data_IF_581534376328
#
_entry.id   IF_581534376328
#
_cell.length_a   1.000
_cell.length_b   1.000
_cell.length_c   1.000
_cell.angle_alpha   90.00
_cell.angle_beta   90.00
_cell.angle_gamma   90.00
#
_symmetry.space_group_name_H-M   'P 1'
#
loop_
_entity.id
_entity.type
_entity.pdbx_description
1 polymer ?
#
# COMPACT_ATOMS: atom_id res chain seq x y z
N UNK A 1 14.27 -9.39 -12.67
CA UNK A 1 13.21 -9.50 -11.79
C UNK A 1 12.89 -10.43 -10.92
N UNK A 2 12.88 -9.87 -10.10
CA UNK A 2 12.40 -11.27 -8.35
C UNK A 2 10.94 -11.03 -9.03
N UNK A 3 10.59 -12.75 -8.86
CA UNK A 3 9.34 -12.83 -8.64
C UNK A 3 9.10 -13.54 -7.57
N UNK A 4 7.31 -13.16 -7.20
CA UNK A 4 7.00 -13.53 -5.77
C UNK A 4 6.84 -14.85 -5.66
N UNK A 5 7.34 -15.52 -4.87
CA UNK A 5 6.27 -17.31 -4.67
C UNK A 5 4.90 -16.80 -4.11
N UNK A 6 4.02 -17.21 -5.33
CA UNK A 6 3.20 -17.44 -4.89
C UNK A 6 2.13 -18.56 -3.88
N UNK A 7 1.66 -18.76 -3.56
CA UNK A 7 0.77 -19.76 -2.27
C UNK A 7 -0.17 -20.67 -3.35
N UNK A 8 -0.08 -21.90 -2.15
CA UNK A 8 -0.82 -22.86 -3.26
C UNK A 8 -2.67 -22.83 -4.31
N UNK A 9 -2.69 -21.29 -4.17
CA UNK A 9 -3.74 -20.91 -4.74
C UNK A 9 -3.01 -20.18 -6.36
N UNK A 10 -2.19 -19.50 -6.08
CA UNK A 10 -1.67 -18.79 -6.94
C UNK A 10 -1.47 -17.38 -6.51
N UNK A 11 -2.01 -17.24 -5.74
CA UNK A 11 -1.60 -15.83 -4.92
C UNK A 11 -0.81 -15.39 -4.03
N UNK A 12 -0.62 -14.07 -4.35
CA UNK A 12 0.62 -12.87 -3.15
C UNK A 12 -0.04 -12.27 -2.68
N UNK A 13 -0.15 -12.28 -1.24
CA UNK A 13 -0.19 -10.77 -0.21
C UNK A 13 0.40 -9.67 -0.85
N UNK A 14 -0.77 -8.79 -0.84
CA UNK A 14 0.01 -7.06 -0.81
C UNK A 14 -0.10 -6.55 -0.74
N UNK A 15 0.49 -5.94 -0.09
CA UNK A 15 0.66 -4.48 0.92
C UNK A 15 0.25 -3.19 0.71
N UNK A 16 -0.93 -2.40 0.00
CA UNK A 16 -0.68 -1.22 -0.57
C UNK A 16 -0.23 0.06 1.10
N UNK A 17 0.91 0.94 0.28
CA UNK A 17 1.22 1.91 1.15
C UNK A 17 1.25 3.12 0.31
N UNK A 18 0.68 4.36 1.06
CA UNK A 18 0.61 5.70 0.59
C UNK A 18 2.53 6.20 0.28
N UNK A 19 2.48 6.00 -1.08
CA UNK A 19 4.01 6.32 -1.86
C UNK A 19 4.28 8.17 -1.29
N UNK A 20 3.51 8.73 -0.72
CA UNK A 20 4.23 10.41 -0.02
C UNK A 20 3.84 10.01 1.02
N UNK A 21 3.10 9.46 1.82
CA UNK A 21 2.84 9.51 3.40
C UNK A 21 3.19 8.33 4.17
N UNK A 22 3.63 6.79 3.78
CA UNK A 22 4.02 6.34 4.42
C UNK A 22 3.01 5.39 4.46
N UNK A 23 1.55 6.05 5.14
CA UNK A 23 0.34 4.92 5.29
C UNK A 23 0.39 3.51 5.17
N UNK A 24 0.02 2.88 5.74
CA UNK A 24 -0.31 1.68 4.94
C UNK A 24 -2.59 1.57 4.81
N UNK A 25 -2.43 1.81 3.38
CA UNK A 25 -3.67 2.08 3.03
C UNK A 25 -4.89 0.46 3.34
N UNK A 26 -4.24 -0.04 2.55
CA UNK A 26 -4.58 -1.70 2.62
C UNK A 26 -3.89 -2.85 2.62
N UNK A 27 -4.50 -4.36 2.65
CA UNK A 27 -3.99 -5.39 2.31
C UNK A 27 -4.94 -5.86 1.39
N UNK A 28 -4.15 -6.65 0.21
CA UNK A 28 -4.85 -6.96 -0.88
C UNK A 28 -4.04 -8.45 -1.48
N UNK A 29 -4.85 -9.11 -2.31
CA UNK A 29 -4.34 -10.48 -2.79
C UNK A 29 -4.09 -10.13 -4.62
N UNK A 30 -3.04 -10.13 -4.93
CA UNK A 30 -2.38 -10.62 -6.53
C UNK A 30 -2.18 -12.03 -6.98
N UNK A 31 -3.00 -12.42 -8.16
CA UNK A 31 -2.05 -13.46 -8.75
C UNK A 31 -1.15 -13.07 -9.87
N UNK A 32 -0.58 -13.95 -10.82
CA UNK A 32 -0.19 -13.89 -11.85
C UNK A 32 -0.71 -12.34 -12.61
N UNK A 33 -1.79 -12.52 -12.72
CA UNK A 33 -2.32 -11.95 -14.30
C UNK A 33 -2.40 -10.09 -13.20
N UNK A 34 -2.92 -10.28 -11.97
CA UNK A 34 -3.18 -8.59 -11.40
C UNK A 34 -1.99 -8.20 -11.37
N UNK A 35 -0.82 -8.84 -11.03
CA UNK A 35 0.25 -8.47 -10.80
C UNK A 35 0.98 -7.84 -12.28
N UNK A 36 1.16 -8.52 -13.40
CA UNK A 36 1.64 -8.41 -14.56
C UNK A 36 0.16 -6.66 -15.09
N UNK A 37 -0.67 -6.66 -14.88
CA UNK A 37 -1.44 -5.97 -15.23
C UNK A 37 -1.36 -4.39 -14.62
N UNK A 38 -1.10 -4.56 -13.22
CA UNK A 38 -0.49 -3.81 -12.28
C UNK A 38 0.85 -2.60 -13.07
N UNK A 39 1.80 -3.87 -12.99
CA UNK A 39 2.85 -3.26 -13.96
C UNK A 39 2.73 -2.78 -15.57
N UNK A 40 1.80 -3.10 -16.02
CA UNK A 40 1.68 -2.34 -17.25
C UNK A 40 0.79 -1.23 -17.63
N UNK A 41 -0.11 -0.98 -16.63
CA UNK A 41 -1.12 0.01 -16.75
C UNK A 41 -0.73 0.91 -15.43
N UNK A 42 0.10 0.58 -14.77
CA UNK A 42 0.77 1.30 -13.45
C UNK A 42 -0.81 1.89 -12.58
N UNK A 43 -1.59 1.13 -12.62
CA UNK A 43 -2.79 1.31 -12.02
C UNK A 43 -3.01 -0.10 -11.19
N UNK A 44 -3.12 -0.02 -9.65
CA UNK A 44 -3.24 -1.46 -8.98
C UNK A 44 -4.25 -2.10 -9.26
N UNK A 45 -4.25 -3.40 -9.59
CA UNK A 45 -5.08 -4.57 -9.48
C UNK A 45 -4.92 -5.32 -8.61
N UNK A 46 -5.75 -6.30 -8.56
CA UNK A 46 -5.74 -7.60 -7.40
C UNK A 46 -6.63 -8.48 -7.80
N UNK A 47 -6.68 -9.42 -7.37
CA UNK A 47 -7.77 -10.82 -7.23
C UNK A 47 -8.41 -10.75 -6.06
N UNK A 48 -9.96 -11.05 -5.89
CA UNK A 48 -10.80 -11.19 -5.07
C UNK A 48 -10.84 -12.86 -4.78
N UNK A 49 -10.47 -13.16 -3.75
CA UNK A 49 -10.74 -14.70 -3.11
C UNK A 49 -12.06 -15.21 -3.41
N UNK A 50 -12.96 -13.87 -3.06
CA UNK A 50 -14.42 -14.50 -2.76
C UNK A 50 -15.33 -14.74 -4.18
N UNK A 51 -14.74 -13.73 -4.94
CA UNK A 51 -15.52 -13.62 -6.36
C UNK A 51 -14.26 -14.48 -7.54
N UNK A 52 -13.74 -15.29 -6.75
CA UNK A 52 -12.78 -15.46 -7.65
C UNK A 52 -12.17 -14.80 -9.44
N UNK A 53 -12.22 -13.70 -8.96
CA UNK A 53 -12.46 -12.19 -10.33
C UNK A 53 -11.06 -11.43 -9.80
N UNK A 54 -10.76 -10.95 -11.15
CA UNK A 54 -9.70 -9.79 -11.32
C UNK A 54 -10.47 -8.49 -10.99
N UNK A 55 -9.73 -7.42 -10.46
CA UNK A 55 -10.32 -6.10 -10.59
C UNK A 55 -9.28 -5.21 -10.29
N UNK A 56 -9.68 -3.66 -10.75
CA UNK A 56 -8.87 -2.48 -10.84
C UNK A 56 -9.22 -2.04 -9.93
N UNK A 57 -8.36 -1.45 -9.07
CA UNK A 57 -8.92 -0.38 -7.86
C UNK A 57 -9.09 0.55 -8.27
N UNK A 58 -10.55 1.12 -7.90
CA UNK A 58 -11.38 2.47 -8.44
C UNK A 58 -12.13 2.01 -9.51
N UNK A 59 -11.82 0.51 -10.28
CA UNK A 59 -12.73 1.21 -10.78
C UNK A 59 -13.94 1.73 -11.30
N UNK A 60 -15.15 1.47 -9.80
CA UNK A 60 -16.46 2.06 -10.48
C UNK A 60 -16.08 2.92 -9.18
N UNK A 61 -15.47 3.39 -8.37
CA UNK A 61 -15.82 4.87 -7.74
C UNK A 61 -14.46 5.75 -7.95
N UNK A 62 -14.13 5.23 -9.36
CA UNK A 62 -12.75 6.67 -9.05
C UNK A 62 -11.37 6.70 -8.02
N UNK A 63 -11.53 6.12 -7.47
CA UNK A 63 -10.09 5.99 -6.38
C UNK A 63 -9.30 5.14 -7.09
N UNK A 64 -8.94 5.24 -7.83
CA UNK A 64 -7.52 4.48 -8.08
C UNK A 64 -5.88 4.52 -6.65
N UNK A 65 -5.13 3.84 -7.38
CA UNK A 65 -3.95 3.40 -6.74
C UNK A 65 -2.88 3.54 -7.92
N UNK A 66 -2.49 4.69 -7.89
CA UNK A 66 -1.27 4.67 -9.39
C UNK A 66 -0.05 4.43 -8.78
N UNK A 67 0.58 3.36 -8.79
CA UNK A 67 1.61 2.19 -8.96
C UNK A 67 2.64 3.44 -9.25
N UNK A 68 3.72 3.51 -7.64
CA UNK A 68 4.77 3.95 -8.16
C UNK A 68 6.30 3.40 -7.85
N UNK A 69 6.07 2.52 -6.89
CA UNK A 69 7.06 1.42 -6.78
C UNK A 69 6.74 -0.26 -6.35
N UNK A 70 7.08 -1.33 -6.51
CA UNK A 70 7.06 -2.69 -6.45
C UNK A 70 8.47 -3.32 -5.28
N UNK A 71 7.68 -3.10 -4.44
CA UNK A 71 8.63 -4.22 -3.51
C UNK A 71 8.62 -5.78 -3.17
N UNK A 72 9.42 -6.74 -3.13
CA UNK A 72 9.48 -7.83 -2.63
C UNK A 72 10.23 -8.19 -1.59
N UNK A 73 9.60 -8.54 -0.35
CA UNK A 73 10.48 -9.01 0.40
C UNK A 73 11.39 -10.22 1.27
N UNK A 74 11.58 -10.81 1.71
CA UNK A 74 13.41 -11.37 1.76
C UNK A 74 13.11 -12.56 1.32
N UNK A 75 12.08 -13.59 1.69
CA UNK A 75 11.62 -14.56 0.91
C UNK A 75 10.80 -14.86 -0.06
N UNK A 76 10.22 -13.65 -0.73
CA UNK A 76 9.31 -13.46 -1.64
C UNK A 76 8.25 -13.73 -2.22
N UNK A 77 7.63 -13.79 -0.73
CA UNK A 77 5.99 -14.24 -0.78
C UNK A 77 5.61 -12.55 -0.72
N UNK A 78 5.66 -11.99 -0.44
CA UNK A 78 4.84 -10.30 0.11
C UNK A 78 4.95 -9.34 -0.72
N UNK A 79 4.49 -8.57 -1.36
CA UNK A 79 4.44 -7.73 -2.00
C UNK A 79 4.25 -6.18 -1.24
N UNK A 80 5.50 -5.30 -1.57
CA UNK A 80 4.67 -3.81 -0.68
C UNK A 80 4.76 -3.15 -2.05
N UNK A 81 3.21 -2.48 -2.20
CA UNK A 81 3.06 -1.99 -3.59
C UNK A 81 3.07 -0.18 -2.76
N UNK A 82 3.73 0.91 -3.18
CA UNK A 82 3.71 2.06 -3.16
C UNK A 82 3.26 2.46 -4.24
N UNK A 83 2.46 3.33 -3.72
CA UNK A 83 0.95 4.08 -4.75
C UNK A 83 0.50 5.40 -4.17
N UNK A 84 0.23 6.42 -5.52
CA UNK A 84 -0.76 7.41 -4.95
C UNK A 84 -1.71 7.31 -5.05
N UNK A 85 -2.90 7.47 -4.12
CA UNK A 85 -4.45 7.45 -3.85
C UNK A 85 -5.04 8.81 -4.76
N UNK A 86 -5.64 8.38 -5.40
CA UNK A 86 -6.90 9.02 -6.19
C UNK A 86 -8.00 9.87 -5.31
N UNK A 87 -8.02 8.90 -4.21
CA UNK A 87 -9.22 9.38 -3.01
C UNK A 87 -9.10 8.54 -1.99
N UNK A 88 -9.71 8.24 -1.21
CA UNK A 88 -10.05 7.23 -0.35
C UNK A 88 -9.59 5.91 -0.43
N UNK A 89 -9.03 5.74 -0.12
CA UNK A 89 -8.84 3.93 -0.26
C UNK A 89 -9.91 2.98 0.24
N UNK A 90 -10.58 3.17 1.48
CA UNK A 90 -11.74 2.10 1.83
C UNK A 90 -13.01 2.72 1.25
N UNK A 91 -14.10 1.93 0.97
CA UNK A 91 -14.96 1.60 0.75
C UNK A 91 -16.19 2.70 1.35
N UNK A 92 -15.68 2.56 2.60
CA UNK A 92 -16.38 3.47 4.07
C UNK A 92 -16.02 5.07 3.31
N UNK A 93 -15.34 5.36 2.84
CA UNK A 93 -14.65 6.45 2.61
C UNK A 93 -13.45 6.90 3.73
N UNK A 94 -13.19 6.37 4.45
CA UNK A 94 -11.70 6.50 5.04
C UNK A 94 -10.46 6.31 4.24
N UNK A 95 -9.46 6.62 4.46
CA UNK A 95 -8.30 7.07 3.65
C UNK A 95 -7.90 6.04 3.72
N UNK A 96 -7.80 4.90 4.81
CA UNK A 96 -6.92 3.30 4.61
C UNK A 96 -8.00 2.18 5.14
N UNK A 97 -7.87 1.16 4.64
CA UNK A 97 -8.58 0.20 5.54
C UNK A 97 -8.80 -0.20 7.10
N UNK A 98 -7.46 0.31 7.68
CA UNK A 98 -7.39 0.00 9.12
C UNK A 98 -7.38 1.36 10.37
N UNK A 99 -8.44 1.49 9.90
CA UNK A 99 -9.62 2.65 10.72
C UNK A 99 -9.87 2.67 11.77
N UNK A 100 -9.52 1.14 12.42
CA UNK A 100 -10.26 1.13 13.37
C UNK A 100 -9.00 0.42 13.92
N UNK A 101 -9.12 1.00 15.51
CA UNK A 101 -8.11 0.83 16.23
C UNK A 101 -8.86 -1.03 17.05
N UNK A 102 -7.88 -1.75 17.56
CA UNK A 102 -8.17 -2.86 18.67
C UNK A 102 -9.47 -2.64 19.42
N UNK A 103 -9.38 -1.15 20.45
CA UNK A 103 -10.03 -1.17 21.17
C UNK A 103 -11.52 -0.64 20.67
N UNK A 104 -11.84 -0.37 19.35
CA UNK A 104 -12.89 -0.14 18.50
C UNK A 104 -13.37 1.27 18.30
N UNK A 105 -12.02 2.11 18.92
CA UNK A 105 -12.06 3.39 18.22
C UNK A 105 -11.86 3.79 17.14
N UNK A 106 -12.07 4.61 15.79
CA UNK A 106 -11.67 5.18 14.95
C UNK A 106 -10.52 6.48 14.92
N UNK A 107 -9.97 6.14 14.16
CA UNK A 107 -8.75 6.93 13.65
C UNK A 107 -8.63 6.64 11.54
N UNK A 108 -8.19 7.96 11.50
CA UNK A 108 -8.09 7.54 9.97
C UNK A 108 -6.94 7.03 9.58
N UNK A 109 -5.50 7.51 10.67
CA UNK A 109 -4.51 6.65 10.64
C UNK A 109 -3.31 7.13 9.57
N UNK A 110 -4.00 8.33 9.10
CA UNK A 110 -3.04 9.36 7.84
C UNK A 110 -2.03 10.07 9.20
N UNK A 111 -1.31 10.14 9.00
CA UNK A 111 -0.23 10.87 10.33
C UNK A 111 -0.20 12.50 9.15
N UNK A 112 -0.23 13.63 10.17
CA UNK A 112 -0.07 14.97 9.36
C UNK A 112 0.87 14.82 8.27
N UNK A 113 0.96 15.49 7.36
CA UNK A 113 2.12 15.67 6.77
C UNK A 113 2.82 16.13 7.70
N UNK A 114 4.12 16.11 8.00
CA UNK A 114 4.76 16.23 8.78
C UNK A 114 6.66 16.52 8.44
N UNK A 115 6.94 17.35 8.28
CA UNK A 115 8.41 17.30 8.04
C UNK A 115 9.14 17.02 9.06
N UNK A 116 8.42 15.76 9.84
CA UNK A 116 9.27 15.19 10.96
C UNK A 116 10.58 14.71 10.88
N UNK A 117 10.55 13.92 9.65
CA UNK A 117 11.97 13.33 8.83
C UNK A 117 12.71 14.83 8.63
N UNK A 118 12.91 15.60 8.48
CA UNK A 118 13.65 17.01 8.43
C UNK A 118 14.09 17.52 9.88
N UNK A 119 12.91 17.17 10.82
CA UNK A 119 13.38 17.38 11.89
C UNK A 119 14.26 16.96 12.92
N UNK A 120 13.72 15.57 13.21
CA UNK A 120 14.53 13.95 13.61
C UNK A 120 16.10 14.05 12.79
N UNK A 121 16.12 14.31 11.59
CA UNK A 121 17.39 14.51 10.99
C UNK A 121 18.41 15.75 11.57
N UNK A 122 17.36 17.20 11.62
CA UNK A 122 18.00 18.06 11.75
C UNK A 122 18.43 17.84 13.44
N UNK A 123 17.62 17.31 13.94
CA UNK A 123 18.08 17.24 15.70
C UNK A 123 19.32 15.96 15.70
N UNK A 124 19.44 14.97 14.66
CA UNK A 124 20.41 13.90 15.23
C UNK A 124 21.65 14.99 15.09
N UNK A 125 21.79 15.90 13.69
CA UNK A 125 23.26 16.71 13.24
C UNK A 125 23.34 17.32 14.09
N UNK A 126 22.48 18.09 14.69
CA UNK A 126 22.79 19.32 15.82
C UNK A 126 23.22 18.28 17.15
N UNK A 127 22.77 17.37 17.32
CA UNK A 127 23.34 16.68 18.50
C UNK A 127 25.16 15.97 18.19
N UNK A 128 24.90 15.76 17.05
CA UNK A 128 26.29 15.15 16.57
C UNK A 128 27.23 16.26 16.79
N UNK A 129 27.02 17.40 16.54
CA UNK A 129 27.43 18.81 16.28
C UNK A 129 28.08 19.64 17.78
N UNK A 130 27.60 18.60 18.81
CA UNK A 130 27.73 19.46 20.11
C UNK A 130 28.75 19.43 20.95
N UNK A 131 29.86 18.89 20.16
CA UNK A 131 31.03 18.39 21.06
C UNK A 131 32.29 19.14 19.83
#
# INVERSE_FOLDING_TARGET
MIAPAYDERGLVPCIVQDADRGTVLMLAWMNAEALRLTRETSVVHFWSRSRQALWKKGETSGNTLTLVELRVDCDADTLLVRARPAGPSCHTGATTCFYTLDDGTEDDGVPPVTGAPILERLEAIVQARRD
#
